data_IF_700178122270
#
_entry.id   IF_700178122270
#
_cell.length_a   1.000
_cell.length_b   1.000
_cell.length_c   1.000
_cell.angle_alpha   90.00
_cell.angle_beta   90.00
_cell.angle_gamma   90.00
#
_symmetry.space_group_name_H-M   'P 1'
#
loop_
_entity.id
_entity.type
_entity.pdbx_description
1 polymer ?
#
# COMPACT_ATOMS: atom_id res chain seq x y z
N UNK A 1 28.06 18.81 -34.55
CA UNK A 1 27.36 18.72 -33.41
C UNK A 1 28.12 18.93 -32.23
N UNK A 2 29.52 18.58 -31.61
CA UNK A 2 30.22 19.25 -30.84
C UNK A 2 30.90 20.71 -31.04
N UNK A 3 30.82 21.37 -31.72
CA UNK A 3 31.16 22.48 -32.18
C UNK A 3 30.05 23.36 -31.87
N UNK A 4 28.65 23.31 -31.59
CA UNK A 4 27.15 24.19 -31.46
C UNK A 4 27.21 23.82 -30.28
N UNK A 5 27.54 22.74 -29.85
CA UNK A 5 27.56 22.25 -27.59
C UNK A 5 28.33 23.32 -26.90
N UNK A 6 30.04 23.65 -27.83
CA UNK A 6 31.05 24.18 -27.13
C UNK A 6 30.66 25.65 -27.01
N UNK A 7 29.82 26.06 -28.10
CA UNK A 7 29.37 27.65 -28.36
C UNK A 7 28.37 27.93 -27.29
N UNK A 8 27.52 27.09 -27.53
CA UNK A 8 26.24 27.25 -26.50
C UNK A 8 26.56 27.24 -24.90
N UNK A 9 27.64 26.47 -24.26
CA UNK A 9 28.44 25.87 -23.21
C UNK A 9 28.95 27.44 -22.94
N UNK A 10 30.12 28.43 -23.53
CA UNK A 10 30.63 29.34 -23.67
C UNK A 10 29.39 30.59 -23.90
N UNK A 11 28.00 30.73 -24.36
CA UNK A 11 27.16 31.79 -24.17
C UNK A 11 26.80 31.49 -22.76
N UNK A 12 26.89 30.56 -21.94
CA UNK A 12 25.95 30.14 -20.51
C UNK A 12 27.30 30.62 -19.83
N UNK A 13 28.67 31.10 -20.28
CA UNK A 13 29.77 31.51 -18.88
C UNK A 13 30.72 30.03 -18.14
N UNK A 14 30.44 29.28 -19.16
CA UNK A 14 31.37 27.79 -18.53
C UNK A 14 32.62 28.27 -19.10
N UNK A 15 33.48 27.74 -18.19
CA UNK A 15 34.97 27.85 -18.65
C UNK A 15 35.64 27.14 -19.56
N UNK A 16 36.57 28.00 -20.54
CA UNK A 16 37.02 27.35 -21.54
C UNK A 16 37.65 26.09 -21.42
N UNK A 17 38.35 25.67 -20.43
CA UNK A 17 38.82 24.58 -20.03
C UNK A 17 37.12 23.24 -20.14
N UNK A 18 36.00 23.60 -19.34
CA UNK A 18 35.42 22.35 -19.08
C UNK A 18 34.30 22.66 -20.68
N UNK A 19 34.56 23.49 -21.75
CA UNK A 19 33.91 23.49 -22.98
C UNK A 19 33.90 22.50 -24.34
N UNK A 20 35.58 21.89 -23.98
CA UNK A 20 36.62 20.80 -24.48
C UNK A 20 35.50 20.24 -24.84
N UNK A 21 34.56 19.12 -25.47
CA UNK A 21 33.87 17.99 -25.84
C UNK A 21 34.56 17.01 -26.61
N UNK A 22 35.35 16.52 -25.96
CA UNK A 22 36.12 15.50 -26.16
C UNK A 22 35.17 14.46 -27.12
N UNK A 23 35.42 14.04 -28.63
CA UNK A 23 34.92 13.01 -28.83
C UNK A 23 35.58 11.82 -28.35
N UNK A 24 34.18 10.76 -27.49
CA UNK A 24 34.49 9.80 -27.20
C UNK A 24 35.24 8.62 -27.95
N UNK A 25 36.06 8.72 -27.01
CA UNK A 25 37.01 6.98 -27.77
C UNK A 25 36.39 5.91 -28.06
N UNK A 26 36.96 5.45 -29.49
CA UNK A 26 36.01 3.84 -29.45
C UNK A 26 36.26 3.19 -28.08
N UNK A 27 36.88 3.06 -27.01
CA UNK A 27 36.79 2.39 -25.65
C UNK A 27 35.46 2.59 -25.01
N UNK A 28 35.78 4.25 -24.53
CA UNK A 28 34.90 5.09 -23.92
C UNK A 28 33.44 4.57 -24.91
N UNK A 29 33.00 4.29 -26.01
CA UNK A 29 31.98 4.40 -26.74
C UNK A 29 31.55 3.00 -25.96
N UNK A 30 32.18 2.01 -26.35
CA UNK A 30 32.19 0.53 -25.72
C UNK A 30 31.66 0.50 -24.35
N UNK A 31 32.43 1.10 -23.77
CA UNK A 31 31.87 1.25 -21.94
C UNK A 31 30.10 1.54 -21.97
N UNK A 32 30.35 2.88 -22.86
CA UNK A 32 28.80 3.72 -22.73
C UNK A 32 27.57 2.56 -23.30
N UNK A 33 28.14 1.92 -24.23
CA UNK A 33 26.83 0.76 -24.89
C UNK A 33 27.01 -0.10 -23.86
N UNK A 34 27.58 -1.22 -23.77
CA UNK A 34 27.98 -1.72 -22.46
C UNK A 34 26.76 -1.59 -21.10
N UNK A 35 27.20 -0.28 -20.23
CA UNK A 35 26.29 -0.08 -19.36
C UNK A 35 25.03 0.08 -19.85
N UNK A 36 24.89 1.27 -21.02
CA UNK A 36 22.98 1.44 -20.94
C UNK A 36 22.42 0.03 -21.17
N UNK A 37 23.16 -0.86 -22.34
CA UNK A 37 22.52 -2.41 -22.53
C UNK A 37 22.48 -3.75 -21.22
N UNK A 38 23.08 -3.09 -20.01
CA UNK A 38 22.98 -3.71 -19.10
C UNK A 38 21.53 -2.59 -18.49
N UNK A 39 21.88 -1.67 -18.28
CA UNK A 39 20.50 -0.94 -17.51
C UNK A 39 19.35 -1.22 -18.30
N UNK A 40 19.20 -1.23 -19.57
CA UNK A 40 18.15 -1.48 -19.89
C UNK A 40 17.89 -2.53 -19.91
N UNK A 41 18.56 -4.04 -19.49
CA UNK A 41 18.33 -5.35 -19.45
C UNK A 41 17.69 -5.09 -18.03
N UNK A 42 18.13 -4.47 -16.77
CA UNK A 42 17.62 -4.75 -15.44
C UNK A 42 16.09 -3.56 -15.72
N UNK A 43 15.99 -2.92 -16.75
CA UNK A 43 15.01 -1.86 -16.45
C UNK A 43 13.32 -2.81 -17.05
N UNK A 44 14.13 -4.14 -17.71
CA UNK A 44 13.20 -4.70 -18.88
C UNK A 44 13.01 -6.11 -17.45
N UNK A 45 13.69 -6.47 -16.94
CA UNK A 45 13.59 -7.71 -15.41
C UNK A 45 12.57 -6.74 -14.42
N UNK A 46 12.97 -5.71 -14.58
CA UNK A 46 11.73 -4.88 -13.45
C UNK A 46 10.29 -5.33 -14.20
N UNK A 47 10.36 -4.77 -15.26
CA UNK A 47 8.94 -4.18 -15.98
C UNK A 47 8.41 -5.81 -15.87
N UNK A 48 9.13 -7.02 -16.47
CA UNK A 48 8.16 -8.56 -15.82
C UNK A 48 8.01 -8.74 -15.00
N UNK A 49 8.69 -8.29 -13.83
CA UNK A 49 8.46 -8.56 -12.55
C UNK A 49 6.86 -8.10 -11.90
N UNK A 50 6.66 -7.06 -12.55
CA UNK A 50 5.32 -6.26 -11.86
C UNK A 50 3.71 -6.57 -12.12
N UNK A 51 3.88 -7.68 -13.42
CA UNK A 51 3.16 -7.97 -14.16
C UNK A 51 1.87 -9.21 -13.00
N UNK A 52 2.35 -9.65 -12.34
CA UNK A 52 1.53 -10.51 -11.30
C UNK A 52 1.15 -9.72 -9.80
N UNK A 53 -0.14 -9.36 -9.75
CA UNK A 53 -1.04 -9.59 -8.76
C UNK A 53 -1.88 -8.18 -9.09
N UNK A 54 -2.65 -8.21 -9.85
CA UNK A 54 -4.15 -7.77 -9.53
C UNK A 54 -5.26 -8.32 -10.41
N UNK A 55 -6.26 -8.67 -9.78
CA UNK A 55 -7.63 -8.61 -10.38
C UNK A 55 -7.69 -8.25 -11.60
N UNK A 56 -8.44 -9.08 -12.57
CA UNK A 56 -8.08 -8.58 -14.11
C UNK A 56 -9.11 -8.11 -14.85
N UNK A 57 -8.66 -6.63 -14.37
CA UNK A 57 -9.45 -5.63 -14.58
C UNK A 57 -8.79 -5.55 -16.58
N UNK A 58 -9.71 -5.88 -17.49
CA UNK A 58 -9.58 -6.26 -18.80
C UNK A 58 -8.52 -5.23 -19.54
N UNK A 59 -7.84 -6.14 -20.17
CA UNK A 59 -6.40 -5.43 -20.69
C UNK A 59 -6.55 -4.12 -21.78
N UNK A 60 -6.30 -3.17 -21.45
CA UNK A 60 -6.40 -2.06 -22.06
C UNK A 60 -5.66 -1.81 -23.67
N UNK A 61 -4.84 -2.46 -23.33
CA UNK A 61 -3.90 -3.36 -24.67
C UNK A 61 -4.89 -3.93 -26.06
N UNK A 62 -5.59 -4.78 -25.55
CA UNK A 62 -6.39 -5.38 -26.71
C UNK A 62 -8.06 -5.23 -27.01
N UNK A 63 -8.60 -5.57 -27.95
CA UNK A 63 -9.64 -5.28 -28.12
C UNK A 63 -10.35 -7.00 -27.77
N UNK A 64 -11.48 -6.77 -27.11
CA UNK A 64 -12.10 -7.81 -26.89
C UNK A 64 -12.84 -8.80 -26.79
N UNK A 65 -13.19 -7.74 -28.63
CA UNK A 65 -14.18 -8.74 -29.43
C UNK A 65 -13.65 -9.35 -30.60
N UNK A 66 -12.06 -9.31 -31.04
CA UNK A 66 -11.65 -9.66 -32.33
C UNK A 66 -9.94 -10.01 -31.79
N UNK A 67 -9.67 -9.51 -30.60
CA UNK A 67 -8.30 -9.91 -29.96
C UNK A 67 -7.07 -9.63 -30.42
N UNK A 68 -7.27 -8.27 -31.37
CA UNK A 68 -6.16 -7.44 -31.94
C UNK A 68 -5.81 -6.65 -30.70
N UNK A 69 -4.79 -6.03 -31.13
CA UNK A 69 -3.70 -5.02 -30.27
C UNK A 69 -4.30 -3.82 -30.42
N UNK A 70 -4.01 -2.94 -29.46
CA UNK A 70 -4.04 -1.26 -29.85
C UNK A 70 -3.75 -0.99 -31.05
N UNK A 71 -2.46 -1.13 -30.97
CA UNK A 71 -1.53 -0.63 -31.52
C UNK A 71 -1.98 -0.80 -33.26
N UNK A 72 -3.08 -2.34 -33.68
CA UNK A 72 -3.55 -2.39 -34.86
C UNK A 72 -4.72 -1.57 -35.30
N UNK A 73 -5.03 -0.37 -34.36
CA UNK A 73 -5.70 0.54 -34.39
C UNK A 73 -5.19 2.08 -34.42
N UNK A 74 -5.73 2.97 -35.62
CA UNK A 74 -5.53 4.25 -35.35
C UNK A 74 -6.46 4.86 -33.66
N UNK A 75 -7.36 4.28 -33.89
CA UNK A 75 -8.46 4.93 -32.42
C UNK A 75 -8.11 4.17 -31.08
N UNK A 76 -8.25 4.75 -30.21
CA UNK A 76 -8.42 4.68 -28.67
C UNK A 76 -9.10 3.61 -28.58
N UNK A 77 -9.37 2.17 -27.75
CA UNK A 77 -10.09 1.62 -27.74
C UNK A 77 -11.34 2.27 -26.62
N UNK A 78 -12.23 1.95 -26.77
CA UNK A 78 -13.70 2.16 -26.45
C UNK A 78 -14.16 1.12 -24.95
N UNK A 79 -14.28 1.74 -24.17
CA UNK A 79 -14.76 0.96 -23.10
C UNK A 79 -16.60 0.39 -22.83
N UNK A 80 -16.74 -0.82 -22.26
CA UNK A 80 -18.01 -0.79 -22.31
C UNK A 80 -19.04 -0.21 -21.53
N UNK A 81 -19.87 0.88 -21.92
CA UNK A 81 -20.82 1.55 -21.21
C UNK A 81 -21.80 0.99 -20.19
N UNK A 82 -21.47 0.04 -19.99
CA UNK A 82 -22.26 -1.18 -19.23
C UNK A 82 -21.26 -0.97 -17.43
N UNK A 83 -20.50 -2.38 -17.96
CA UNK A 83 -19.26 -2.47 -17.04
C UNK A 83 -17.89 -1.36 -16.99
N UNK A 84 -17.45 -0.91 -17.88
CA UNK A 84 -16.34 0.14 -17.53
C UNK A 84 -15.18 -1.18 -17.98
N UNK A 85 -15.49 -2.14 -17.78
CA UNK A 85 -14.55 -3.11 -17.81
C UNK A 85 -13.21 -3.68 -19.07
N UNK A 86 -14.56 -4.12 -20.11
CA UNK A 86 -14.09 -4.49 -21.54
C UNK A 86 -14.30 -3.73 -22.44
N UNK A 87 -13.47 -3.50 -23.43
CA UNK A 87 -12.10 -2.23 -24.38
C UNK A 87 -12.86 -3.11 -26.28
N UNK A 88 -13.53 -1.92 -26.41
CA UNK A 88 -13.86 -2.71 -28.46
C UNK A 88 -13.13 -1.46 -28.93
N UNK A 89 -12.84 -1.98 -30.09
CA UNK A 89 -11.99 -0.84 -31.19
C UNK A 89 -13.51 -0.17 -32.15
N UNK A 90 -14.53 -1.23 -32.07
CA UNK A 90 -16.03 -0.79 -32.83
C UNK A 90 -16.82 -1.25 -32.08
N UNK A 91 -18.15 -0.44 -32.20
CA UNK A 91 -19.52 -0.86 -31.96
C UNK A 91 -19.87 -2.16 -32.20
N UNK A 92 -19.56 -2.50 -33.34
CA UNK A 92 -19.40 -4.38 -33.86
C UNK A 92 -18.74 -5.12 -33.97
N UNK A 93 -17.35 -4.98 -33.21
CA UNK A 93 -17.09 -6.14 -32.10
C UNK A 93 -17.51 -6.01 -30.85
N UNK A 94 -17.82 -4.89 -30.21
CA UNK A 94 -18.85 -5.30 -29.20
C UNK A 94 -20.36 -6.14 -29.02
N UNK A 95 -20.86 -6.06 -30.11
CA UNK A 95 -22.20 -6.71 -30.23
C UNK A 95 -21.84 -8.20 -30.90
N UNK A 96 -20.66 -7.77 -31.93
CA UNK A 96 -20.18 -9.76 -31.61
C UNK A 96 -19.88 -10.57 -30.29
N UNK A 97 -18.97 -9.54 -29.65
CA UNK A 97 -18.89 -10.35 -28.36
C UNK A 97 -19.78 -10.13 -27.09
N UNK A 98 -20.97 -9.80 -27.26
CA UNK A 98 -21.77 -9.78 -26.47
C UNK A 98 -22.19 -10.91 -25.86
N UNK A 99 -22.79 -12.14 -26.93
CA UNK A 99 -23.06 -13.28 -26.28
C UNK A 99 -21.96 -13.43 -25.14
N UNK A 100 -21.06 -13.87 -25.15
CA UNK A 100 -19.64 -14.10 -23.98
C UNK A 100 -19.62 -12.96 -22.72
N UNK A 101 -19.67 -11.84 -23.80
CA UNK A 101 -19.48 -10.69 -22.51
C UNK A 101 -20.94 -10.47 -21.29
N UNK A 102 -21.90 -10.28 -22.01
CA UNK A 102 -23.33 -10.47 -21.61
C UNK A 102 -23.35 -10.92 -19.70
N UNK A 103 -22.99 -12.07 -19.93
CA UNK A 103 -22.91 -12.88 -17.84
C UNK A 103 -22.14 -12.23 -17.52
N UNK A 104 -21.05 -11.79 -17.84
CA UNK A 104 -19.89 -10.91 -17.10
C UNK A 104 -20.08 -9.64 -17.01
N UNK A 105 -20.95 -9.26 -17.52
CA UNK A 105 -21.24 -7.67 -18.30
C UNK A 105 -22.13 -6.91 -16.69
N UNK A 106 -21.15 -6.62 -15.62
CA UNK A 106 -21.99 -6.42 -14.25
C UNK A 106 -21.38 -4.63 -14.49
N UNK A 107 -22.85 -3.77 -13.86
CA UNK A 107 -22.44 -2.55 -14.11
C UNK A 107 -20.69 -2.44 -13.05
N UNK A 108 -20.12 -1.43 -12.62
CA UNK A 108 -19.45 -1.22 -12.02
C UNK A 108 -20.95 -0.68 -10.72
N UNK A 109 -20.68 -0.83 -9.80
CA UNK A 109 -21.56 -0.46 -8.85
C UNK A 109 -21.06 1.23 -8.45
N UNK A 110 -22.01 1.43 -9.67
CA UNK A 110 -22.68 2.65 -9.33
C UNK A 110 -23.11 3.71 -8.54
N UNK A 111 -23.52 2.96 -7.57
CA UNK A 111 -23.32 3.49 -6.30
C UNK A 111 -22.02 3.67 -5.91
N UNK A 112 -21.73 4.84 -6.15
CA UNK A 112 -20.54 6.04 -5.40
C UNK A 112 -20.30 5.43 -4.63
N UNK A 113 -19.30 4.40 -4.32
CA UNK A 113 -18.12 3.99 -3.84
C UNK A 113 -18.09 4.96 -2.78
N UNK A 114 -18.57 5.73 -1.95
CA UNK A 114 -19.04 6.93 -0.99
C UNK A 114 -17.53 5.77 -0.09
N UNK A 115 -16.43 6.02 -0.29
CA UNK A 115 -15.37 5.85 0.45
C UNK A 115 -16.19 5.74 2.13
N UNK A 116 -15.77 4.84 3.07
CA UNK A 116 -16.88 4.73 4.33
C UNK A 116 -16.60 5.65 4.91
N UNK A 117 -15.26 6.17 4.59
CA UNK A 117 -15.06 7.99 5.10
C UNK A 117 -15.75 8.92 4.46
N UNK A 118 -16.12 8.70 3.58
CA UNK A 118 -16.69 9.85 2.68
C UNK A 118 -18.26 9.92 3.10
N UNK A 119 -18.87 8.56 3.30
CA UNK A 119 -20.29 8.52 3.57
C UNK A 119 -20.04 9.06 4.99
N UNK A 120 -19.39 8.55 6.17
CA UNK A 120 -19.89 9.23 7.31
C UNK A 120 -19.08 10.46 7.79
N UNK A 121 -18.17 10.99 6.85
CA UNK A 121 -18.13 12.42 7.12
C UNK A 121 -19.01 13.57 6.40
N UNK A 122 -20.09 13.24 5.55
CA UNK A 122 -20.80 14.26 4.70
C UNK A 122 -22.12 13.39 4.32
N UNK A 123 -22.56 12.50 4.63
CA UNK A 123 -23.20 11.39 4.27
C UNK A 123 -24.54 11.23 5.71
N UNK A 124 -23.54 10.51 6.20
CA UNK A 124 -24.55 9.78 7.75
C UNK A 124 -24.82 10.91 9.18
N UNK A 125 -24.17 11.96 8.89
CA UNK A 125 -25.10 13.23 9.34
C UNK A 125 -26.44 13.41 9.23
N UNK A 126 -26.89 13.01 7.85
CA UNK A 126 -27.56 13.65 7.41
C UNK A 126 -29.14 12.78 7.04
N UNK A 127 -28.84 11.79 7.12
CA UNK A 127 -29.13 9.70 6.60
C UNK A 127 -29.65 9.84 8.12
N UNK A 128 -30.81 9.54 8.21
CA UNK A 128 -31.81 9.17 9.26
C UNK A 128 -31.32 7.99 10.07
N UNK A 129 -31.34 6.78 9.13
CA UNK A 129 -30.68 5.55 9.58
C UNK A 129 -29.08 5.67 9.65
N UNK A 130 -28.45 6.16 9.37
CA UNK A 130 -27.29 6.28 10.09
C UNK A 130 -26.94 6.92 10.70
N UNK A 131 -27.72 8.29 11.39
CA UNK A 131 -27.57 8.92 12.90
C UNK A 131 -28.66 7.47 13.75
N UNK A 132 -29.42 6.76 13.67
CA UNK A 132 -30.35 5.64 14.49
C UNK A 132 -28.97 4.58 14.73
N UNK A 133 -28.10 4.14 13.75
CA UNK A 133 -26.97 3.73 14.22
C UNK A 133 -25.95 3.98 14.73
N UNK A 134 -25.25 5.06 14.94
CA UNK A 134 -24.74 6.11 15.23
C UNK A 134 -24.60 6.20 16.91
N UNK A 135 -26.30 6.20 17.29
CA UNK A 135 -26.78 6.56 18.36
C UNK A 135 -26.86 5.32 18.86
N UNK A 136 -27.58 3.79 18.36
CA UNK A 136 -27.35 2.86 19.23
C UNK A 136 -26.17 2.28 19.54
N UNK A 137 -24.70 2.73 19.27
CA UNK A 137 -23.45 2.57 18.91
C UNK A 137 -22.61 3.71 19.92
N UNK A 138 -23.50 4.80 20.41
CA UNK A 138 -23.61 5.53 21.38
C UNK A 138 -22.21 6.36 20.75
N UNK A 139 -22.01 6.37 19.59
CA UNK A 139 -20.92 7.56 18.31
C UNK A 139 -21.02 8.42 18.14
N UNK A 140 -22.52 9.49 19.13
CA UNK A 140 -22.91 10.41 19.08
C UNK A 140 -22.15 11.71 19.29
N UNK A 141 -21.42 12.33 18.41
CA UNK A 141 -20.38 13.17 18.29
C UNK A 141 -20.89 14.18 19.20
N UNK A 142 -20.20 14.63 20.41
CA UNK A 142 -20.89 16.62 20.92
C UNK A 142 -20.86 17.25 19.69
N UNK A 143 -22.11 18.22 19.66
CA UNK A 143 -22.39 19.23 19.11
C UNK A 143 -21.53 20.38 18.58
N UNK A 144 -20.27 19.86 19.17
CA UNK A 144 -19.33 21.59 19.20
C UNK A 144 -18.39 21.09 18.35
N UNK A 145 -17.90 20.11 17.80
CA UNK A 145 -16.92 19.56 17.00
C UNK A 145 -16.98 19.60 15.83
N UNK A 146 -16.98 20.42 15.27
CA UNK A 146 -16.72 20.45 13.53
C UNK A 146 -15.15 20.46 13.09
N UNK A 147 -14.79 19.00 12.83
CA UNK A 147 -13.06 18.84 12.92
C UNK A 147 -13.11 17.62 12.66
N UNK A 148 -12.74 16.98 11.72
CA UNK A 148 -12.07 14.68 11.98
C UNK A 148 -11.12 14.50 12.91
N UNK A 149 -11.05 15.34 14.02
CA UNK A 149 -10.30 14.97 15.07
C UNK A 149 -11.90 14.69 16.25
N UNK A 150 -12.10 13.82 15.77
CA UNK A 150 -12.43 12.71 16.21
C UNK A 150 -11.53 11.93 17.06
N UNK A 151 -10.54 12.12 18.15
CA UNK A 151 -10.32 11.27 19.18
C UNK A 151 -11.19 10.48 19.46
N UNK A 152 -10.80 8.94 19.26
CA UNK A 152 -11.39 7.92 19.93
C UNK A 152 -11.05 8.62 21.72
N UNK A 153 -12.29 7.68 22.12
CA UNK A 153 -12.82 8.38 23.14
C UNK A 153 -11.21 7.91 24.02
N UNK A 154 -10.51 8.45 24.78
CA UNK A 154 -9.23 8.12 25.50
C UNK A 154 -9.53 8.94 26.35
N UNK A 155 -10.03 8.87 27.76
CA UNK A 155 -9.65 9.79 28.99
C UNK A 155 -10.28 10.92 28.98
N UNK A 156 -11.13 11.69 29.56
CA UNK A 156 -11.25 12.73 30.17
C UNK A 156 -11.81 12.23 31.56
N UNK A 157 -9.97 11.67 32.60
CA UNK A 157 -10.22 11.90 33.92
C UNK A 157 -10.62 13.39 34.27
N UNK A 158 -10.99 14.06 34.87
CA UNK A 158 -10.90 15.52 35.60
C UNK A 158 -9.66 15.26 36.82
N UNK A 159 -9.33 15.91 36.39
CA UNK A 159 -7.42 15.98 37.18
C UNK A 159 -6.70 16.94 37.12
N UNK A 160 -6.36 18.39 37.23
CA UNK A 160 -5.96 19.31 37.53
C UNK A 160 -4.58 18.98 36.90
N UNK A 161 -4.27 18.95 35.30
CA UNK A 161 -3.03 18.73 34.72
C UNK A 161 -2.43 20.17 34.86
N UNK A 162 -1.21 20.05 35.47
CA UNK A 162 0.01 21.39 35.42
C UNK A 162 0.65 21.90 34.30
N UNK A 163 1.15 23.13 33.90
CA UNK A 163 1.85 23.56 32.34
C UNK A 163 2.90 23.14 31.68
N UNK A 164 3.76 21.86 32.72
CA UNK A 164 4.71 21.53 31.58
C UNK A 164 4.92 20.55 31.58
N UNK A 165 3.90 19.42 30.47
CA UNK A 165 4.43 18.68 29.37
C UNK A 165 3.80 18.98 28.41
N UNK A 166 4.15 19.28 27.19
CA UNK A 166 4.20 19.95 26.09
C UNK A 166 4.88 18.61 25.68
N UNK A 167 4.25 17.40 25.19
CA UNK A 167 4.87 15.96 24.40
C UNK A 167 4.22 16.65 23.11
N UNK A 168 4.74 17.09 22.64
CA UNK A 168 4.94 17.24 21.03
C UNK A 168 5.55 16.06 20.47
N UNK A 169 4.23 15.34 19.92
CA UNK A 169 4.36 14.29 19.05
C UNK A 169 4.54 14.70 17.81
N UNK A 170 5.88 14.75 17.05
CA UNK A 170 6.37 14.89 15.65
C UNK A 170 5.63 14.14 14.81
N UNK A 171 4.01 14.76 14.90
CA UNK A 171 3.36 13.81 13.58
C UNK A 171 2.62 14.72 12.91
N UNK A 172 3.88 15.23 12.48
CA UNK A 172 3.50 16.25 10.99
C UNK A 172 4.62 16.12 9.92
N UNK A 173 4.42 15.48 8.93
CA UNK A 173 4.26 15.59 7.50
C UNK A 173 3.72 14.55 6.36
N UNK A 174 3.39 13.32 6.71
CA UNK A 174 3.04 12.61 5.63
C UNK A 174 1.58 11.50 6.37
N UNK A 175 1.13 12.02 7.03
CA UNK A 175 -0.04 11.45 7.12
C UNK A 175 -0.91 11.16 6.52
N UNK A 176 -1.32 11.26 5.32
CA UNK A 176 -1.67 10.76 4.11
C UNK A 176 -1.37 9.12 3.94
N UNK A 177 -0.03 8.56 4.37
CA UNK A 177 -0.65 7.47 4.23
C UNK A 177 -1.79 7.05 4.36
N UNK A 178 -2.44 6.29 3.35
CA UNK A 178 -4.27 6.43 3.59
C UNK A 178 -4.62 5.30 4.36
N UNK A 179 -5.22 6.20 5.19
CA UNK A 179 -6.41 5.25 6.50
C UNK A 179 -6.11 3.75 6.06
N UNK A 180 -7.00 3.81 4.66
CA UNK A 180 -6.81 2.51 3.28
C UNK A 180 -5.50 1.56 3.97
N UNK A 181 -4.55 2.17 3.87
CA UNK A 181 -2.96 1.20 4.14
C UNK A 181 -3.12 0.90 6.07
N UNK A 182 -3.23 1.73 6.88
CA UNK A 182 -3.49 1.30 8.10
C UNK A 182 -4.50 -0.16 7.97
N UNK A 183 -5.38 0.69 8.09
CA UNK A 183 -6.52 -0.20 7.99
C UNK A 183 -6.31 -1.87 7.29
N UNK A 184 -6.03 -1.79 6.22
CA UNK A 184 -5.26 -2.95 5.67
C UNK A 184 -4.43 -3.70 6.61
N UNK A 185 -3.04 -3.21 7.29
CA UNK A 185 -2.66 -3.81 8.17
C UNK A 185 -3.17 -3.87 9.37
N UNK A 186 -3.75 -3.44 9.88
CA UNK A 186 -4.56 -3.57 10.90
C UNK A 186 -4.85 -4.57 11.44
N UNK A 187 -5.55 -4.93 9.81
CA UNK A 187 -6.76 -5.85 9.77
C UNK A 187 -5.49 -7.27 9.36
N UNK A 188 -4.63 -7.25 8.61
CA UNK A 188 -3.69 -8.34 8.71
C UNK A 188 -3.40 -8.78 9.90
N UNK A 189 -2.96 -7.89 11.01
CA UNK A 189 -2.31 -8.22 12.25
C UNK A 189 -3.52 -8.73 13.18
N UNK A 190 -4.69 -8.61 12.86
CA UNK A 190 -5.97 -9.35 13.64
C UNK A 190 -6.40 -10.72 12.98
N UNK A 191 -6.28 -10.82 11.65
CA UNK A 191 -6.46 -12.39 11.44
C UNK A 191 -4.69 -13.32 11.67
N UNK A 192 -4.04 -12.28 11.69
CA UNK A 192 -2.47 -13.19 12.79
C UNK A 192 -3.07 -13.81 13.89
N UNK A 193 -4.29 -13.80 14.66
CA UNK A 193 -4.60 -13.82 16.10
C UNK A 193 -3.12 -14.00 16.86
N UNK A 194 -2.63 -12.77 17.22
CA UNK A 194 -1.65 -12.84 17.67
C UNK A 194 -1.46 -13.87 19.13
N UNK A 195 -0.41 -14.21 19.63
CA UNK A 195 0.18 -14.82 20.48
C UNK A 195 0.36 -14.30 22.39
N UNK A 196 0.19 -15.16 23.52
CA UNK A 196 0.40 -14.26 24.38
C UNK A 196 2.10 -14.21 24.29
N UNK A 197 2.44 -12.83 24.87
CA UNK A 197 4.38 -12.97 24.41
C UNK A 197 4.22 -11.90 23.40
N UNK A 198 3.78 -11.72 22.75
CA UNK A 198 3.39 -10.41 21.36
C UNK A 198 3.81 -9.39 21.78
N UNK A 199 4.65 -8.99 21.25
CA UNK A 199 4.57 -7.18 21.82
C UNK A 199 3.11 -6.44 21.34
N UNK A 200 2.73 -6.73 20.39
CA UNK A 200 1.12 -6.29 19.32
C UNK A 200 0.35 -7.02 20.47
N UNK A 201 -0.30 -7.86 21.21
CA UNK A 201 -1.01 -8.65 22.22
C UNK A 201 -1.02 -7.32 23.36
N UNK A 202 -0.03 -7.38 23.90
CA UNK A 202 0.74 -6.34 25.15
C UNK A 202 0.21 -5.21 24.30
N UNK A 203 0.50 -4.23 23.50
CA UNK A 203 0.14 -3.11 23.30
C UNK A 203 -1.56 -3.46 23.23
N UNK A 204 -2.01 -3.81 22.40
CA UNK A 204 -3.59 -4.14 22.62
C UNK A 204 -4.27 -4.72 23.70
N UNK A 205 -3.63 -4.81 24.66
CA UNK A 205 -3.63 -5.31 26.04
C UNK A 205 -4.01 -4.23 27.27
N UNK A 206 -2.96 -3.07 26.77
CA UNK A 206 -2.83 -1.45 27.26
C UNK A 206 -3.81 -0.50 26.53
N UNK A 207 -4.22 -0.73 25.36
CA UNK A 207 -5.06 0.07 25.09
C UNK A 207 -6.15 -0.28 25.22
N UNK A 208 -6.75 -1.43 25.70
CA UNK A 208 -7.82 -2.04 26.27
C UNK A 208 -8.98 -1.58 26.11
N UNK A 209 -9.49 -1.80 24.65
CA UNK A 209 -10.34 -0.46 24.19
C UNK A 209 -11.99 -2.00 24.04
N UNK A 210 -12.73 -2.52 25.17
CA UNK A 210 -13.76 -3.23 24.94
C UNK A 210 -14.29 -3.30 23.59
N UNK A 211 -14.24 -1.66 23.24
CA UNK A 211 -15.31 -1.44 22.10
C UNK A 211 -14.94 -1.63 20.84
N UNK A 212 -13.88 -2.12 20.36
CA UNK A 212 -13.19 -2.66 19.34
C UNK A 212 -13.74 -3.74 18.92
N UNK A 213 -14.79 -4.07 18.05
CA UNK A 213 -15.50 -5.69 18.05
C UNK A 213 -14.62 -5.54 16.68
N UNK A 214 -13.81 -7.01 17.08
CA UNK A 214 -12.92 -7.57 15.97
C UNK A 214 -13.68 -7.74 15.03
N UNK A 215 -13.00 -7.61 13.71
CA UNK A 215 -13.80 -7.70 12.23
C UNK A 215 -14.23 -9.01 12.27
N UNK A 216 -15.79 -9.08 11.68
CA UNK A 216 -16.20 -10.27 12.04
C UNK A 216 -16.47 -10.81 10.59
N UNK A 217 -15.86 -10.14 9.41
CA UNK A 217 -15.76 -10.49 7.89
C UNK A 217 -14.69 -11.69 7.67
N UNK A 218 -15.15 -12.72 7.34
CA UNK A 218 -13.88 -13.68 6.64
C UNK A 218 -13.08 -13.29 5.98
N UNK A 219 -11.51 -13.55 5.81
CA UNK A 219 -10.25 -13.17 5.52
C UNK A 219 -10.93 -13.35 3.79
N UNK A 220 -10.40 -12.43 3.17
CA UNK A 220 -10.52 -12.46 1.54
C UNK A 220 -9.04 -13.56 1.21
N UNK A 221 -9.33 -14.16 -0.13
CA UNK A 221 -7.94 -14.66 -0.82
C UNK A 221 -6.84 -13.85 -0.59
N UNK A 222 -6.29 -12.59 -0.91
CA UNK A 222 -5.09 -11.72 -0.72
C UNK A 222 -5.21 -11.62 0.33
N UNK A 223 -5.83 -11.25 1.89
CA UNK A 223 -6.06 -11.16 2.43
C UNK A 223 -5.13 -12.71 3.66
N UNK A 224 -5.45 -13.30 3.31
CA UNK A 224 -5.15 -14.90 3.13
C UNK A 224 -3.33 -15.35 3.00
N UNK A 225 -2.89 -14.80 1.81
CA UNK A 225 -1.63 -15.14 1.33
C UNK A 225 -0.64 -14.13 2.00
N UNK A 226 -1.40 -12.97 2.19
CA UNK A 226 -0.63 -11.94 2.88
C UNK A 226 -0.43 -12.30 4.65
N UNK A 227 -1.51 -13.40 5.40
CA UNK A 227 -1.11 -14.11 6.61
C UNK A 227 -0.65 -15.23 6.30
N UNK A 228 -0.22 -15.84 5.04
CA UNK A 228 0.53 -16.96 5.08
C UNK A 228 1.88 -16.73 4.84
N UNK A 229 2.37 -15.08 4.23
CA UNK A 229 3.43 -14.58 4.00
C UNK A 229 4.57 -14.55 5.72
N UNK A 230 3.72 -13.87 6.27
CA UNK A 230 3.86 -13.48 7.50
C UNK A 230 3.83 -14.51 8.45
N UNK A 231 3.48 -15.40 8.63
CA UNK A 231 3.32 -16.78 8.92
C UNK A 231 4.94 -18.00 8.60
N UNK A 232 5.35 -17.86 7.08
CA UNK A 232 6.38 -18.15 7.11
C UNK A 232 7.66 -17.10 7.49
N UNK A 233 7.55 -15.91 7.28
CA UNK A 233 8.76 -14.75 7.88
C UNK A 233 8.57 -15.46 9.57
N UNK A 234 7.39 -15.15 10.89
CA UNK A 234 7.41 -15.72 11.85
C UNK A 234 8.39 -17.22 11.79
N UNK A 235 8.38 -18.08 10.94
CA UNK A 235 8.88 -19.70 11.39
C UNK A 235 10.66 -19.43 10.67
N UNK A 236 10.43 -18.68 9.83
CA UNK A 236 12.49 -18.38 10.01
C UNK A 236 12.56 -17.23 11.46
N UNK A 237 12.06 -16.47 11.71
CA UNK A 237 12.58 -15.83 13.29
C UNK A 237 12.23 -16.70 14.01
N UNK A 238 11.58 -17.95 14.15
CA UNK A 238 11.74 -19.02 15.20
C UNK A 238 12.83 -19.48 15.30
N UNK A 239 12.99 -20.16 13.79
CA UNK A 239 14.13 -21.23 13.67
C UNK A 239 15.35 -20.47 14.16
N UNK A 240 15.50 -18.89 13.65
CA UNK A 240 16.67 -18.57 14.05
C UNK A 240 16.97 -17.83 15.14
N UNK A 241 16.14 -16.94 16.21
CA UNK A 241 16.24 -16.81 17.09
C UNK A 241 16.01 -17.49 18.78
N UNK A 242 14.62 -18.63 18.53
CA UNK A 242 13.92 -19.55 19.11
C UNK A 242 12.58 -18.95 19.82
N UNK A 243 11.77 -19.76 20.34
CA UNK A 243 10.45 -19.39 20.84
C UNK A 243 10.50 -18.19 21.88
N UNK A 244 9.53 -17.60 21.94
CA UNK A 244 9.47 -16.52 23.25
C UNK A 244 11.16 -15.65 23.40
N UNK A 245 11.59 -15.45 22.34
CA UNK A 245 12.77 -14.28 22.32
C UNK A 245 12.28 -13.67 20.93
N UNK A 246 12.87 -12.12 21.93
CA UNK A 246 12.89 -11.41 20.78
C UNK A 246 13.93 -11.06 20.17
N UNK A 247 14.24 -10.62 18.28
CA UNK A 247 15.18 -10.96 17.91
C UNK A 247 16.25 -9.44 17.89
N UNK A 248 17.45 -9.79 18.17
CA UNK A 248 18.07 -8.76 17.85
C UNK A 248 18.26 -7.83 16.54
N UNK A 249 18.97 -7.08 16.83
CA UNK A 249 19.42 -6.41 15.04
C UNK A 249 20.58 -7.10 13.91
N UNK A 250 20.93 -8.11 14.46
CA UNK A 250 21.93 -9.34 14.08
C UNK A 250 20.47 -10.16 13.32
N UNK A 251 19.96 -10.58 14.21
CA UNK A 251 18.82 -11.42 13.86
C UNK A 251 18.04 -10.87 12.44
N UNK A 252 17.93 -9.94 12.80
CA UNK A 252 16.71 -9.16 11.82
C UNK A 252 17.89 -8.79 10.51
N UNK A 253 18.98 -8.82 10.26
CA UNK A 253 19.89 -8.75 9.19
C UNK A 253 20.07 -10.28 8.60
N UNK A 254 20.27 -10.84 9.25
CA UNK A 254 20.25 -12.26 8.97
C UNK A 254 19.23 -13.14 8.37
N UNK A 255 17.91 -12.80 8.91
CA UNK A 255 16.82 -13.15 8.26
C UNK A 255 16.81 -12.62 7.20
N UNK A 256 16.69 -11.10 7.17
CA UNK A 256 16.52 -10.60 5.89
C UNK A 256 17.73 -10.50 4.31
N UNK A 257 18.91 -11.15 4.95
CA UNK A 257 19.68 -11.37 3.89
C UNK A 257 19.31 -12.34 2.93
N UNK A 258 18.65 -13.38 3.54
CA UNK A 258 18.25 -14.77 2.97
C UNK A 258 17.34 -14.41 2.05
N UNK A 259 16.80 -13.30 1.45
CA UNK A 259 16.01 -13.03 0.38
C UNK A 259 16.56 -12.21 -0.55
N UNK A 260 18.17 -12.12 -0.33
CA UNK A 260 19.04 -11.49 -1.15
C UNK A 260 18.57 -9.60 -1.12
N UNK A 261 18.80 -9.77 -3.12
CA UNK A 261 18.77 -8.62 -3.25
C UNK A 261 17.20 -7.57 -2.58
N UNK A 262 16.26 -8.65 -2.71
CA UNK A 262 14.78 -8.30 -2.39
C UNK A 262 14.69 -7.51 -0.91
N UNK A 263 15.69 -8.22 0.34
CA UNK A 263 15.18 -7.95 1.26
C UNK A 263 15.18 -6.47 1.65
N UNK A 264 15.11 -5.53 1.12
CA UNK A 264 14.56 -4.31 1.42
C UNK A 264 12.41 -4.34 1.62
N UNK A 265 11.91 -4.89 0.18
CA UNK A 265 10.89 -5.07 0.30
C UNK A 265 10.03 -6.14 1.78
N UNK A 266 11.08 -6.45 2.17
CA UNK A 266 10.65 -8.14 3.06
C UNK A 266 10.32 -6.99 4.72
N UNK A 267 11.62 -5.68 4.84
CA UNK A 267 11.65 -5.03 5.89
C UNK A 267 9.77 -4.74 6.99
N UNK A 268 9.18 -4.93 5.96
CA UNK A 268 7.84 -4.47 6.58
C UNK A 268 6.88 -5.83 6.82
N UNK A 269 7.16 -6.81 6.21
CA UNK A 269 6.61 -8.20 6.62
C UNK A 269 7.44 -8.30 7.66
N UNK A 270 8.80 -8.73 7.83
CA UNK A 270 9.75 -9.13 9.19
C UNK A 270 8.91 -7.86 10.28
N UNK A 271 8.92 -6.14 10.01
CA UNK A 271 8.23 -6.08 10.97
C UNK A 271 7.09 -6.09 11.59
N UNK A 272 6.40 -6.54 10.74
CA UNK A 272 4.67 -7.03 11.40
C UNK A 272 4.89 -9.01 12.01
N UNK A 273 6.27 -9.01 11.36
CA UNK A 273 5.93 -11.16 11.91
C UNK A 273 6.66 -10.91 12.88
N UNK A 274 7.80 -9.89 13.35
CA UNK A 274 8.69 -9.94 14.52
C UNK A 274 7.11 -9.44 15.49
N UNK A 275 6.32 -8.21 15.43
CA UNK A 275 5.77 -7.57 15.99
C UNK A 275 4.39 -8.40 16.91
N UNK A 276 4.04 -9.71 15.62
CA UNK A 276 2.80 -10.23 16.36
C UNK A 276 3.01 -11.78 16.74
N UNK A 277 4.25 -12.26 16.69
CA UNK A 277 4.47 -13.53 17.01
C UNK A 277 5.52 -13.15 18.89
N UNK A 278 5.10 -14.49 19.45
CA UNK A 278 5.65 -14.68 20.86
C UNK A 278 6.96 -14.82 21.12
N UNK A 279 7.71 -12.82 22.11
CA UNK A 279 8.71 -12.98 22.33
C UNK A 279 9.21 -12.80 23.23
N UNK A 280 7.98 -13.77 24.58
CA UNK A 280 8.13 -13.31 25.62
C UNK A 280 7.47 -12.17 26.38
N UNK A 281 6.71 -11.75 26.20
CA UNK A 281 6.70 -10.10 26.46
C UNK A 281 5.39 -10.37 27.64
N UNK A 282 5.84 -10.45 28.91
CA UNK A 282 4.96 -10.18 30.06
C UNK A 282 3.62 -9.47 30.13
N UNK A 283 2.81 -10.77 30.18
CA UNK A 283 1.26 -9.82 29.99
C UNK A 283 1.20 -8.44 30.85
N UNK A 284 1.89 -8.25 31.94
CA UNK A 284 1.14 -7.08 33.00
C UNK A 284 2.64 -5.78 32.82
N UNK A 285 3.37 -5.77 31.66
CA UNK A 285 4.59 -4.76 32.03
C UNK A 285 4.57 -3.33 31.86
N UNK A 286 3.70 -2.72 31.49
CA UNK A 286 2.88 -1.82 31.44
C UNK A 286 1.88 -0.80 32.49
N UNK A 287 1.52 -1.29 33.63
CA UNK A 287 1.60 -0.95 34.90
C UNK A 287 2.46 -0.24 35.81
N UNK A 288 2.73 0.88 35.40
CA UNK A 288 3.39 1.95 35.98
C UNK A 288 2.79 2.94 36.98
#
# INVERSE_FOLDING_TARGET
MAQAIEDSLKKHGVTPALCKVGVCTAEERDILETARASFLSKLTALFESTEREAVDLGDSTKCDGCGMSRECFFQALKKCARCGEAFYHSRECQKKHWKHHKPTCCAPDTTPSLDAHDYYSTKAATDPGARALMSSLRLEGHPNRRGTACASPSQTHVGKMTPRRKCGYYLAHDMKCTLKGQHKEARIEYLLDPPPGSPWRALNAFMNDPSLVRSLRPATKAEKQKVEEVREMQALIRQRVGAGKSPSSADMQAVLKTFGPNWPAMCPIYSLAANTMDQGVPAGGYRT
#
